data_IF_569636017240
#
_entry.id   IF_569636017240
#
_cell.length_a   1.000
_cell.length_b   1.000
_cell.length_c   1.000
_cell.angle_alpha   90.00
_cell.angle_beta   90.00
_cell.angle_gamma   90.00
#
_symmetry.space_group_name_H-M   'P 1'
#
loop_
_entity.id
_entity.type
_entity.pdbx_description
1 polymer ?
#
# COMPACT_ATOMS: atom_id res chain seq x y z
N UNK A 1 30.77 9.82 22.46
CA UNK A 1 29.53 8.95 22.41
C UNK A 1 28.17 10.28 22.43
N UNK A 2 27.57 10.81 21.02
CA UNK A 2 27.11 12.16 21.02
C UNK A 2 25.73 11.41 21.00
N UNK A 3 24.96 12.02 22.27
CA UNK A 3 23.34 11.59 22.43
C UNK A 3 22.27 12.14 21.55
N UNK A 4 21.75 11.41 20.87
CA UNK A 4 20.61 11.86 19.64
C UNK A 4 19.92 11.41 20.86
N UNK A 5 19.24 13.49 21.26
CA UNK A 5 17.69 13.93 21.88
C UNK A 5 16.97 13.55 20.93
N UNK A 6 15.87 12.59 21.41
CA UNK A 6 15.26 12.38 20.05
C UNK A 6 14.09 13.54 20.75
N UNK A 7 13.98 15.02 19.89
CA UNK A 7 13.23 16.16 19.33
C UNK A 7 11.88 15.28 19.38
N UNK A 8 11.12 15.96 20.42
CA UNK A 8 9.35 15.90 20.61
C UNK A 8 9.02 16.90 19.32
N UNK A 9 8.20 15.90 18.75
CA UNK A 9 7.31 16.33 17.53
C UNK A 9 6.05 17.00 18.18
N UNK A 10 6.17 18.01 17.66
CA UNK A 10 5.10 18.98 17.73
C UNK A 10 3.45 18.06 17.23
N UNK A 11 3.05 18.00 17.90
CA UNK A 11 1.92 17.69 17.93
C UNK A 11 0.85 18.52 16.37
N UNK A 12 0.96 17.84 15.11
CA UNK A 12 0.45 18.47 14.13
C UNK A 12 -0.68 18.90 14.27
N UNK A 13 -0.93 20.10 14.10
CA UNK A 13 -2.04 21.22 14.13
C UNK A 13 -2.52 20.75 12.90
N UNK A 14 -3.50 19.69 12.80
CA UNK A 14 -5.13 19.68 11.89
C UNK A 14 -6.28 19.84 11.60
N UNK A 15 -6.91 19.85 11.16
CA UNK A 15 -8.55 20.38 11.19
C UNK A 15 -8.97 18.93 11.61
N UNK A 16 -9.69 19.02 12.63
CA UNK A 16 -10.59 17.96 13.21
C UNK A 16 -11.77 17.09 12.09
N UNK A 17 -12.20 18.04 11.25
CA UNK A 17 -12.85 17.55 10.02
C UNK A 17 -11.66 16.50 8.92
N UNK A 18 -10.54 16.85 8.70
CA UNK A 18 -9.54 16.26 8.02
C UNK A 18 -9.21 15.18 8.84
N UNK A 19 -8.92 14.82 10.21
CA UNK A 19 -8.84 13.58 10.63
C UNK A 19 -9.87 12.62 10.61
N UNK A 20 -11.24 13.24 10.79
CA UNK A 20 -12.02 12.22 10.53
C UNK A 20 -12.49 11.78 9.37
N UNK A 21 -12.29 12.47 8.49
CA UNK A 21 -12.03 11.98 7.33
C UNK A 21 -11.07 11.03 6.86
N UNK A 22 -10.31 11.23 7.28
CA UNK A 22 -8.85 10.24 7.11
C UNK A 22 -9.20 9.19 7.72
N UNK A 23 -10.00 9.36 9.48
CA UNK A 23 -9.81 8.06 9.85
C UNK A 23 -10.78 7.08 9.12
N UNK A 24 -12.13 7.41 8.74
CA UNK A 24 -13.93 7.16 7.65
C UNK A 24 -12.94 6.40 6.64
N UNK A 25 -11.45 6.66 5.92
CA UNK A 25 -11.09 6.25 4.82
C UNK A 25 -10.51 5.05 5.10
N UNK A 26 -9.96 5.13 6.69
CA UNK A 26 -9.06 3.86 6.98
C UNK A 26 -9.36 2.71 7.06
N UNK A 27 -10.05 3.13 8.19
CA UNK A 27 -10.79 2.06 8.93
C UNK A 27 -12.61 1.37 8.52
N UNK A 28 -13.03 2.71 7.86
CA UNK A 28 -14.10 2.19 7.07
C UNK A 28 -14.15 1.74 5.57
N UNK A 29 -13.10 1.82 5.18
CA UNK A 29 -12.41 1.80 3.46
C UNK A 29 -13.57 2.71 2.58
N UNK A 30 -13.78 3.90 3.13
CA UNK A 30 -14.73 4.84 2.36
C UNK A 30 -13.98 5.40 1.72
N UNK A 31 -14.63 5.88 0.31
CA UNK A 31 -14.29 6.34 -0.68
C UNK A 31 -14.02 8.10 -0.35
N UNK A 32 -13.44 8.55 -0.84
CA UNK A 32 -12.47 9.91 -0.55
C UNK A 32 -13.86 10.76 -0.50
N UNK A 33 -14.65 11.14 -1.41
CA UNK A 33 -15.69 11.40 -1.91
C UNK A 33 -16.50 11.54 -0.71
N UNK A 34 -16.79 10.22 -0.10
CA UNK A 34 -17.92 9.69 0.59
C UNK A 34 -17.31 9.99 2.20
N UNK A 35 -16.03 10.02 2.33
CA UNK A 35 -15.34 10.50 3.82
C UNK A 35 -15.39 11.59 3.67
N UNK A 36 -15.14 12.47 2.80
CA UNK A 36 -15.42 13.84 2.78
C UNK A 36 -16.24 14.55 3.47
N UNK A 37 -17.46 14.11 2.66
CA UNK A 37 -19.12 14.58 2.49
C UNK A 37 -19.34 14.08 4.34
N UNK A 38 -18.99 12.77 4.83
CA UNK A 38 -19.83 12.38 6.27
C UNK A 38 -18.71 13.37 7.04
N UNK A 39 -17.78 13.85 6.34
CA UNK A 39 -16.27 14.57 7.29
C UNK A 39 -16.97 16.38 7.65
N UNK A 40 -18.08 16.78 6.97
CA UNK A 40 -18.43 17.99 6.14
C UNK A 40 -17.29 18.56 5.88
N UNK A 41 -16.50 17.85 5.08
CA UNK A 41 -15.36 18.64 3.97
C UNK A 41 -15.47 18.72 2.61
N UNK A 42 -15.30 18.97 1.89
CA UNK A 42 -14.62 19.57 0.33
C UNK A 42 -13.37 18.75 0.25
N UNK A 43 -13.88 17.92 -1.37
CA UNK A 43 -13.02 16.85 -1.81
C UNK A 43 -11.79 17.80 -2.05
N UNK A 44 -11.72 18.34 -2.72
CA UNK A 44 -10.86 19.65 -3.56
C UNK A 44 -9.44 20.02 -1.40
N UNK A 45 -10.27 20.39 -0.66
CA UNK A 45 -9.78 20.01 0.88
C UNK A 45 -8.89 19.65 1.17
N UNK A 46 -9.53 18.24 1.05
CA UNK A 46 -8.87 16.97 1.25
C UNK A 46 -7.20 16.74 0.26
N UNK A 47 -7.59 16.78 -0.95
CA UNK A 47 -6.75 16.63 -2.17
C UNK A 47 -5.59 17.90 -1.69
N UNK A 48 -5.75 19.18 -1.48
CA UNK A 48 -4.87 20.15 -0.96
C UNK A 48 -4.16 19.92 -0.03
N UNK A 49 -4.69 19.24 1.13
CA UNK A 49 -4.44 19.07 2.56
C UNK A 49 -3.29 17.61 2.07
N UNK A 50 -3.12 16.62 1.61
CA UNK A 50 -2.49 15.85 1.14
C UNK A 50 -1.18 16.16 0.58
N UNK A 51 -1.10 17.32 -0.09
CA UNK A 51 0.31 18.28 -0.30
C UNK A 51 0.92 18.05 0.56
N UNK A 52 0.99 18.14 1.89
CA UNK A 52 1.59 18.63 3.27
C UNK A 52 1.93 17.33 3.36
N UNK A 53 3.76 17.18 4.23
CA UNK A 53 4.04 16.15 4.48
C UNK A 53 3.57 15.75 5.50
N UNK A 54 2.99 15.83 6.83
CA UNK A 54 2.80 15.95 8.00
C UNK A 54 1.49 15.24 7.88
N UNK A 55 0.90 15.44 6.96
CA UNK A 55 -0.26 15.03 6.63
C UNK A 55 -0.61 13.82 5.92
N UNK A 56 0.58 13.25 5.03
CA UNK A 56 0.42 11.83 4.91
C UNK A 56 1.09 11.57 5.56
N UNK A 57 2.23 11.82 6.56
CA UNK A 57 2.77 10.85 7.52
C UNK A 57 1.82 10.31 8.91
N UNK A 58 0.82 11.09 8.91
CA UNK A 58 0.30 11.14 9.75
C UNK A 58 -1.14 9.75 9.19
N UNK A 59 -1.66 10.15 7.59
CA UNK A 59 -2.02 8.97 7.31
C UNK A 59 -1.64 8.02 7.42
N UNK A 60 -0.33 7.58 6.56
CA UNK A 60 0.85 6.26 7.34
C UNK A 60 0.55 5.90 8.63
N UNK A 61 1.04 7.11 9.63
CA UNK A 61 0.83 6.24 10.69
C UNK A 61 -0.37 5.66 11.32
N UNK A 62 -1.62 6.37 10.98
CA UNK A 62 -3.16 5.77 11.11
C UNK A 62 -3.54 4.41 10.25
N UNK A 63 -3.01 4.26 9.02
CA UNK A 63 -2.77 3.00 8.25
C UNK A 63 -2.19 1.91 8.95
N UNK A 64 -0.66 2.43 9.41
CA UNK A 64 -0.27 1.34 10.18
C UNK A 64 -0.79 0.67 11.62
N UNK A 65 -1.18 1.77 12.42
CA UNK A 65 -1.82 1.44 13.44
C UNK A 65 -2.97 0.76 13.11
N UNK A 66 -3.77 0.71 12.40
CA UNK A 66 -5.01 -0.19 11.54
C UNK A 66 -4.36 -1.40 11.23
N UNK A 67 -3.37 -1.41 10.69
CA UNK A 67 -2.78 -2.65 10.12
C UNK A 67 -2.57 -3.53 11.66
N UNK A 68 -1.96 -3.06 12.39
CA UNK A 68 -1.40 -3.67 13.39
C UNK A 68 -2.60 -3.61 14.23
N UNK A 69 -3.65 -3.30 14.75
CA UNK A 69 -4.94 -3.63 15.28
C UNK A 69 -5.73 -4.89 14.81
N UNK A 70 -5.67 -4.41 13.23
CA UNK A 70 -6.01 -5.91 12.59
C UNK A 70 -5.03 -7.26 12.67
N UNK A 71 -4.09 -7.01 13.08
CA UNK A 71 -2.99 -8.12 12.53
C UNK A 71 -3.60 -8.49 14.60
N UNK A 72 -3.06 -7.80 15.84
CA UNK A 72 -3.56 -8.33 17.00
C UNK A 72 -4.87 -9.36 17.07
N UNK A 73 -6.08 -8.48 16.28
CA UNK A 73 -7.24 -9.53 16.65
C UNK A 73 -7.15 -10.93 15.33
N UNK A 74 -5.90 -11.21 15.20
CA UNK A 74 -5.98 -12.16 13.93
C UNK A 74 -6.57 -13.30 14.49
N UNK A 75 -5.84 -13.51 15.77
CA UNK A 75 -5.70 -14.92 16.25
C UNK A 75 -7.63 -15.24 16.72
N UNK A 76 -7.80 -13.88 17.05
CA UNK A 76 -9.30 -13.98 17.57
C UNK A 76 -10.08 -14.30 16.62
N UNK A 77 -10.01 -13.80 15.47
CA UNK A 77 -11.03 -13.88 14.52
C UNK A 77 -10.80 -14.99 13.64
N UNK A 78 -9.82 -15.77 13.80
CA UNK A 78 -9.61 -16.79 12.91
C UNK A 78 -10.04 -18.13 14.33
N UNK A 79 -9.74 -17.99 15.61
CA UNK A 79 -10.29 -18.67 16.73
C UNK A 79 -12.51 -18.35 16.47
N UNK A 80 -12.62 -17.49 16.60
CA UNK A 80 -13.93 -17.30 15.63
C UNK A 80 -14.95 -17.92 14.92
N UNK A 81 -14.13 -17.47 13.43
CA UNK A 81 -14.13 -18.35 12.07
C UNK A 81 -13.73 -19.98 12.53
N UNK A 82 -13.60 -20.68 13.20
CA UNK A 82 -13.83 -22.35 13.82
C UNK A 82 -14.30 -22.45 14.34
N UNK A 83 -15.15 -21.44 15.51
CA UNK A 83 -16.31 -21.88 15.91
C UNK A 83 -17.61 -22.06 14.61
N UNK A 84 -17.63 -20.81 13.88
CA UNK A 84 -18.39 -20.46 13.42
C UNK A 84 -18.80 -21.87 11.75
N UNK A 85 -17.22 -21.96 11.49
CA UNK A 85 -16.86 -23.69 10.59
C UNK A 85 -17.42 -25.14 11.33
N UNK A 86 -17.09 -24.95 12.60
CA UNK A 86 -17.99 -26.25 13.61
C UNK A 86 -18.72 -26.40 13.39
N UNK A 87 -20.27 -24.86 13.92
CA UNK A 87 -21.15 -24.99 13.42
C UNK A 87 -22.59 -25.37 12.22
N UNK A 88 -21.63 -24.89 11.29
CA UNK A 88 -21.81 -25.25 9.63
C UNK A 88 -21.59 -26.70 9.51
N UNK A 89 -20.70 -26.99 10.02
CA UNK A 89 -20.64 -28.84 9.85
C UNK A 89 -21.14 -29.46 10.87
N UNK A 90 -21.77 -29.18 11.54
CA UNK A 90 -22.59 -30.07 12.08
C UNK A 90 -24.21 -30.07 12.10
N UNK A 91 -24.47 -28.41 11.63
CA UNK A 91 -25.59 -27.98 11.59
C UNK A 91 -26.47 -27.70 10.06
N UNK A 92 -25.46 -27.64 8.83
CA UNK A 92 -25.90 -26.93 7.74
C UNK A 92 -26.33 -28.10 7.23
N UNK A 93 -27.92 -27.78 6.48
CA UNK A 93 -28.92 -28.45 5.71
C UNK A 93 -28.14 -29.19 4.33
N UNK A 94 -26.59 -28.37 4.14
CA UNK A 94 -26.29 -28.83 2.48
C UNK A 94 -25.63 -29.77 2.58
N UNK A 95 -24.92 -30.52 2.02
CA UNK A 95 -24.14 -31.35 2.26
C UNK A 95 -22.61 -31.00 2.10
N UNK A 96 -22.92 -30.82 1.00
CA UNK A 96 -21.62 -30.05 0.02
C UNK A 96 -20.93 -28.77 1.24
N UNK A 97 -21.63 -27.95 1.80
CA UNK A 97 -21.07 -26.97 2.90
C UNK A 97 -20.36 -28.08 3.74
N UNK A 98 -21.06 -29.22 4.27
CA UNK A 98 -20.39 -30.25 5.49
C UNK A 98 -19.28 -30.66 5.15
N UNK A 99 -19.29 -31.27 4.37
CA UNK A 99 -18.48 -31.98 3.06
C UNK A 99 -17.05 -30.93 3.03
N UNK A 100 -16.94 -29.77 2.32
CA UNK A 100 -16.12 -28.65 2.57
C UNK A 100 -15.61 -28.27 4.03
N UNK A 101 -16.44 -28.11 4.72
CA UNK A 101 -15.91 -28.44 6.36
C UNK A 101 -15.51 -29.16 6.71
N UNK A 102 -15.61 -30.52 6.73
CA UNK A 102 -15.11 -31.74 6.82
C UNK A 102 -13.94 -31.97 6.76
N UNK A 103 -13.12 -31.34 4.72
CA UNK A 103 -12.11 -31.20 3.69
C UNK A 103 -11.18 -30.25 4.84
N UNK A 104 -12.28 -28.65 5.12
CA UNK A 104 -10.95 -28.13 5.67
C UNK A 104 -10.05 -28.15 7.00
N UNK A 105 -11.50 -28.66 8.02
CA UNK A 105 -10.33 -29.28 8.83
C UNK A 105 -9.87 -30.42 9.23
N UNK A 106 -9.71 -31.42 8.13
CA UNK A 106 -8.86 -32.43 8.12
C UNK A 106 -7.83 -31.62 7.06
N UNK A 107 -7.75 -31.08 6.71
CA UNK A 107 -6.17 -30.34 6.11
C UNK A 107 -5.49 -29.81 6.69
N UNK A 108 -5.10 -30.10 7.31
CA UNK A 108 -3.95 -29.14 8.51
C UNK A 108 -3.09 -28.81 7.83
N UNK A 109 -2.82 -27.61 7.27
CA UNK A 109 -1.89 -26.88 6.92
C UNK A 109 -1.08 -26.98 5.52
N UNK A 110 -2.38 -27.17 4.30
CA UNK A 110 -1.61 -27.41 3.19
C UNK A 110 -1.15 -26.40 2.50
N UNK A 111 -0.44 -25.59 2.96
CA UNK A 111 0.42 -24.37 2.31
C UNK A 111 0.74 -24.31 1.10
N UNK A 112 -0.20 -23.90 0.25
CA UNK A 112 0.77 -23.92 -1.58
C UNK A 112 1.75 -23.24 -1.30
N UNK A 113 3.17 -23.42 -1.46
CA UNK A 113 4.00 -22.87 -1.09
C UNK A 113 4.16 -21.95 -2.67
N UNK A 114 3.86 -20.41 -2.90
CA UNK A 114 3.87 -19.39 -3.91
C UNK A 114 5.71 -19.80 -3.78
N UNK A 115 6.21 -20.09 -4.23
CA UNK A 115 7.64 -19.71 -4.54
C UNK A 115 7.62 -18.69 -5.84
N UNK A 116 8.17 -17.66 -4.77
CA UNK A 116 8.28 -16.49 -5.76
C UNK A 116 10.30 -16.80 -6.02
N UNK A 117 10.52 -17.23 -6.97
CA UNK A 117 11.86 -17.73 -7.34
C UNK A 117 12.19 -15.50 -8.09
N UNK A 118 13.53 -15.28 -7.36
CA UNK A 118 13.79 -13.80 -7.82
C UNK A 118 14.91 -14.56 -8.10
N UNK A 119 14.91 -14.22 -9.32
CA UNK A 119 16.32 -14.54 -10.72
C UNK A 119 17.10 -13.14 -10.44
N UNK A 120 18.13 -13.47 -9.47
CA UNK A 120 19.04 -12.08 -8.88
C UNK A 120 20.13 -11.71 -10.45
N UNK A 121 20.29 -12.46 -11.09
CA UNK A 121 20.99 -12.46 -12.67
C UNK A 121 20.28 -11.43 -13.35
N UNK A 122 19.15 -10.60 -12.90
CA UNK A 122 19.13 -8.71 -13.45
C UNK A 122 19.10 -7.97 -12.63
N UNK A 123 20.31 -8.12 -12.17
CA UNK A 123 20.87 -6.97 -11.66
C UNK A 123 20.64 -5.61 -12.26
N UNK A 124 20.18 -5.01 -12.81
CA UNK A 124 19.91 -3.56 -12.63
C UNK A 124 21.27 -2.86 -12.51
N UNK A 125 21.82 -2.20 -11.75
CA UNK A 125 23.09 -1.69 -10.79
C UNK A 125 22.65 -0.31 -11.08
N UNK A 126 22.44 -0.64 -9.55
CA UNK A 126 23.32 0.64 -8.87
C UNK A 126 24.50 1.09 -8.69
N UNK A 127 25.14 1.62 -9.58
CA UNK A 127 26.81 2.06 -9.26
C UNK A 127 27.02 2.98 -8.32
N UNK A 128 27.63 2.57 -7.85
CA UNK A 128 27.68 3.36 -5.72
C UNK A 128 28.67 4.19 -6.53
N UNK A 129 28.33 5.42 -6.73
CA UNK A 129 29.44 6.62 -6.63
C UNK A 129 30.18 7.18 -5.70
N UNK A 130 31.36 7.35 -5.84
CA UNK A 130 32.01 7.63 -4.62
C UNK A 130 31.87 9.00 -4.37
N UNK A 131 31.87 9.34 -3.26
CA UNK A 131 32.35 11.44 -3.20
C UNK A 131 33.52 11.84 -4.26
N UNK A 132 32.88 12.51 -5.13
CA UNK A 132 33.68 13.56 -6.04
C UNK A 132 33.91 13.01 -7.59
N UNK A 133 33.08 12.11 -7.65
CA UNK A 133 32.70 11.60 -9.08
C UNK A 133 31.80 12.07 -9.72
N UNK A 134 31.68 13.28 -10.99
CA UNK A 134 30.30 13.69 -11.43
C UNK A 134 29.96 12.47 -12.77
N UNK A 135 29.04 12.91 -12.88
CA UNK A 135 27.71 11.61 -13.68
C UNK A 135 27.54 12.80 -15.01
N UNK A 136 28.34 11.77 -15.79
CA UNK A 136 28.02 12.17 -16.93
C UNK A 136 26.94 13.50 -17.62
N UNK A 137 27.16 14.66 -18.58
CA UNK A 137 26.66 15.60 -18.62
C UNK A 137 25.60 15.19 -20.07
N UNK A 138 24.23 15.40 -19.87
CA UNK A 138 24.15 14.72 -21.49
C UNK A 138 23.90 16.33 -22.03
N UNK A 139 24.72 16.12 -23.26
CA UNK A 139 24.66 17.08 -24.10
C UNK A 139 23.26 16.92 -25.09
N UNK A 140 22.73 18.04 -25.27
CA UNK A 140 21.53 17.54 -25.87
C UNK A 140 21.98 17.88 -27.54
N UNK A 141 21.65 16.14 -28.28
CA UNK A 141 21.71 16.04 -29.46
C UNK A 141 20.61 16.87 -31.00
N UNK A 142 21.66 17.84 -30.90
CA UNK A 142 21.36 17.94 -32.38
C UNK A 142 22.09 17.30 -33.21
N UNK A 143 21.43 16.59 -34.55
CA UNK A 143 22.23 16.36 -35.43
C UNK A 143 21.05 16.18 -36.21
N UNK A 144 21.95 16.40 -37.37
CA UNK A 144 21.12 16.68 -38.57
C UNK A 144 22.17 16.14 -39.86
N UNK A 145 21.70 15.55 -40.60
CA UNK A 145 22.23 15.25 -42.51
C UNK A 145 21.98 13.77 -42.26
N UNK A 146 20.96 14.06 -43.98
CA UNK A 146 21.53 13.46 -44.82
C UNK A 146 20.77 13.22 -46.40
N UNK A 147 21.40 14.32 -47.16
CA UNK A 147 20.76 14.53 -48.33
C UNK A 147 21.12 13.16 -49.41
N UNK A 148 19.72 13.04 -49.76
CA UNK A 148 19.83 11.85 -51.12
C UNK A 148 19.16 13.05 -52.03
N UNK A 149 19.91 13.28 -53.20
CA UNK A 149 20.03 13.53 -54.15
C UNK A 149 19.17 12.79 -55.19
N UNK A 150 18.19 12.38 -56.37
CA UNK A 150 17.70 11.55 -57.04
C UNK A 150 16.45 12.38 -57.53
N UNK A 151 16.37 12.69 -58.91
CA UNK A 151 15.92 12.87 -60.27
C UNK A 151 14.37 12.54 -60.50
N UNK A 152 13.43 13.72 -61.06
CA UNK A 152 12.44 14.08 -61.59
C UNK A 152 11.51 15.16 -61.56
N UNK A 153 10.90 15.72 -61.74
CA UNK A 153 10.52 16.14 -63.39
C UNK A 153 10.01 17.14 -63.20
N UNK A 154 9.78 17.70 -64.88
CA UNK A 154 9.20 18.80 -65.20
C UNK A 154 9.63 20.25 -65.62
#
# INVERSE_FOLDING_TARGET
MTNLTAIPTRPLRMRAALRHAIDLRVKKGMTITAACEEAGMSPQGYHKAMKRAAVRDYLQTVQLEFVASVESDKAMHKARAMQVGMDLMLNSKSEAVRARMVEFFASDGKVSPVSVHIDARQTAGYEFVRPGQQVVEIVGGGDTSDDKAGSSGV
#
